data_IF_994540849984
#
_entry.id   IF_994540849984
#
_cell.length_a   1.000
_cell.length_b   1.000
_cell.length_c   1.000
_cell.angle_alpha   90.00
_cell.angle_beta   90.00
_cell.angle_gamma   90.00
#
_symmetry.space_group_name_H-M   'P 1'
#
loop_
_entity.id
_entity.type
_entity.pdbx_description
1 polymer ?
#
# COMPACT_ATOMS: atom_id res chain seq x y z
N UNK A 1 0.12 7.88 12.82
CA UNK A 1 0.96 6.94 13.12
C UNK A 1 1.44 6.35 11.97
N UNK A 2 2.59 6.42 11.38
CA UNK A 2 2.74 5.25 10.27
C UNK A 2 3.74 4.29 10.88
N UNK A 3 2.69 2.88 9.93
CA UNK A 3 2.83 1.64 10.26
C UNK A 3 3.65 1.23 9.01
N UNK A 4 5.10 0.81 9.15
CA UNK A 4 5.72 0.52 8.29
C UNK A 4 6.41 -1.72 8.68
N UNK A 5 6.52 -2.00 7.51
CA UNK A 5 7.36 -3.25 7.45
C UNK A 5 8.84 -3.38 8.04
N UNK A 6 8.73 -4.57 9.14
CA UNK A 6 10.38 -4.18 9.43
C UNK A 6 11.02 -4.42 8.28
N UNK A 7 12.62 -4.11 8.73
CA UNK A 7 13.25 -4.35 7.58
C UNK A 7 13.78 -6.20 7.89
N UNK A 8 13.56 -6.09 8.78
CA UNK A 8 14.29 -7.90 9.97
C UNK A 8 12.88 -8.86 9.48
N UNK A 9 11.76 -8.36 8.91
CA UNK A 9 10.71 -9.24 8.74
C UNK A 9 10.69 -10.37 7.93
N UNK A 10 11.01 -11.87 8.77
CA UNK A 10 11.28 -13.04 7.71
C UNK A 10 9.79 -13.28 7.36
N UNK A 11 9.18 -13.44 6.35
CA UNK A 11 8.04 -14.25 5.62
C UNK A 11 8.69 -15.30 5.07
N UNK A 12 7.82 -16.67 4.77
CA UNK A 12 7.84 -17.55 3.83
C UNK A 12 6.96 -17.64 2.93
N UNK A 13 5.39 -16.84 2.92
CA UNK A 13 4.59 -16.97 1.88
C UNK A 13 3.80 -15.81 2.27
N UNK A 14 3.20 -15.49 1.22
CA UNK A 14 2.52 -14.18 0.74
C UNK A 14 1.30 -13.92 2.10
N UNK A 15 0.33 -14.87 2.26
CA UNK A 15 -0.07 -15.24 3.58
C UNK A 15 0.18 -14.67 5.07
N UNK A 16 1.55 -14.89 5.52
CA UNK A 16 2.01 -14.41 6.03
C UNK A 16 2.38 -12.99 6.48
N UNK A 17 2.88 -12.60 5.36
CA UNK A 17 3.27 -10.89 4.60
C UNK A 17 1.99 -10.23 4.92
N UNK A 18 0.53 -11.04 4.47
CA UNK A 18 -0.48 -10.11 4.21
C UNK A 18 -1.07 -10.48 5.68
N UNK A 19 -1.19 -11.77 6.97
CA UNK A 19 -1.42 -11.07 8.13
C UNK A 19 -0.83 -10.15 9.13
N UNK A 20 0.78 -10.20 8.83
CA UNK A 20 1.68 -9.31 9.59
C UNK A 20 1.11 -8.00 9.29
N UNK A 21 0.62 -7.65 7.96
CA UNK A 21 0.44 -5.90 7.82
C UNK A 21 -1.27 -5.40 8.67
N UNK A 22 -2.05 -6.85 8.22
CA UNK A 22 -3.12 -6.71 8.95
C UNK A 22 -3.36 -6.50 10.40
N UNK A 23 -2.65 -6.58 10.84
CA UNK A 23 -2.33 -6.88 12.40
C UNK A 23 -1.64 -5.97 12.86
N UNK A 24 -0.52 -5.57 12.00
CA UNK A 24 -0.26 -3.82 12.34
C UNK A 24 -1.27 -2.93 12.72
N UNK A 25 -1.97 -2.95 11.28
CA UNK A 25 -3.07 -2.08 11.27
C UNK A 25 -4.21 -2.68 12.55
N UNK A 26 -4.66 -3.55 12.21
CA UNK A 26 -5.43 -3.98 13.88
C UNK A 26 -5.30 -3.58 15.12
N UNK A 27 -3.93 -3.73 15.64
CA UNK A 27 -3.07 -3.68 16.75
C UNK A 27 -3.07 -2.13 17.00
N UNK A 28 -2.51 -1.21 16.02
CA UNK A 28 -2.56 0.26 16.28
C UNK A 28 -3.46 0.86 16.80
N UNK A 29 -3.23 1.44 17.70
CA UNK A 29 -4.24 2.79 18.41
C UNK A 29 -4.58 3.69 17.62
N UNK A 30 -5.85 3.89 17.60
CA UNK A 30 -6.82 4.86 17.31
C UNK A 30 -7.79 5.03 16.08
N UNK A 31 -8.86 5.27 15.84
CA UNK A 31 -10.32 5.21 14.98
C UNK A 31 -10.23 5.40 13.45
N UNK A 32 -9.39 6.33 13.08
CA UNK A 32 -8.76 6.79 11.57
C UNK A 32 -7.93 5.77 10.96
N UNK A 33 -8.02 4.70 10.91
CA UNK A 33 -7.01 4.26 9.45
C UNK A 33 -7.06 4.15 7.92
N UNK A 34 -5.73 4.53 7.68
CA UNK A 34 -5.62 4.34 6.35
C UNK A 34 -4.86 3.46 5.81
N UNK A 35 -4.55 3.58 4.36
CA UNK A 35 -3.48 3.17 3.00
C UNK A 35 -3.28 3.98 2.58
N UNK A 36 -2.02 4.17 1.74
CA UNK A 36 -1.97 5.25 0.91
C UNK A 36 -1.48 4.58 -0.64
N UNK A 37 -2.10 4.70 -1.77
CA UNK A 37 -1.64 3.92 -2.96
C UNK A 37 -0.97 5.03 -3.94
N UNK A 38 -0.05 4.37 -4.61
CA UNK A 38 1.06 5.09 -5.20
C UNK A 38 1.93 4.79 -5.75
N UNK A 39 2.81 5.86 -6.44
CA UNK A 39 4.41 5.31 -6.75
C UNK A 39 5.43 6.61 -5.76
N UNK A 40 6.39 5.71 -5.23
CA UNK A 40 7.33 6.17 -5.16
C UNK A 40 8.38 7.16 -5.95
N UNK A 41 8.73 8.82 -5.68
CA UNK A 41 9.80 9.23 -6.81
C UNK A 41 10.80 8.52 -6.83
N UNK A 42 10.92 7.74 -7.26
CA UNK A 42 12.84 7.12 -7.43
C UNK A 42 13.64 8.30 -8.05
N UNK A 43 14.50 8.33 -7.21
CA UNK A 43 15.75 9.13 -7.07
C UNK A 43 16.82 8.45 -8.63
N UNK A 44 16.50 7.67 -8.89
CA UNK A 44 17.36 7.24 -10.17
C UNK A 44 16.82 7.33 -11.48
N UNK A 45 16.15 9.04 -11.85
CA UNK A 45 15.62 9.05 -13.19
C UNK A 45 15.01 8.10 -13.97
N UNK A 46 14.16 7.02 -13.51
CA UNK A 46 13.25 6.30 -14.10
C UNK A 46 11.90 6.97 -14.27
N UNK A 47 11.57 7.07 -15.86
CA UNK A 47 10.07 8.54 -15.67
C UNK A 47 9.05 7.32 -15.24
N UNK A 48 8.55 7.53 -14.16
CA UNK A 48 7.50 6.98 -13.77
C UNK A 48 6.51 8.44 -14.31
N UNK A 49 5.46 8.28 -14.73
CA UNK A 49 4.03 9.67 -15.25
C UNK A 49 4.51 9.89 -13.59
N UNK A 50 5.14 11.29 -13.36
CA UNK A 50 4.90 12.56 -12.38
C UNK A 50 3.66 12.33 -11.45
N UNK A 51 2.35 11.95 -12.30
CA UNK A 51 0.57 12.23 -12.50
C UNK A 51 0.79 10.65 -11.14
N UNK A 52 1.65 9.69 -10.81
CA UNK A 52 0.92 8.33 -10.36
C UNK A 52 1.47 8.34 -8.96
N UNK A 53 2.54 9.92 -8.30
CA UNK A 53 3.28 10.04 -7.17
C UNK A 53 2.48 10.13 -6.16
N UNK A 54 3.11 9.36 -4.65
CA UNK A 54 2.62 9.95 -3.42
C UNK A 54 2.82 11.14 -3.37
N UNK A 55 2.61 12.59 -2.71
CA UNK A 55 3.48 13.96 -2.55
C UNK A 55 4.44 13.26 -1.50
N UNK A 56 5.42 14.46 -1.73
CA UNK A 56 6.49 13.80 -0.49
C UNK A 56 5.62 14.51 0.98
N UNK A 57 5.68 13.90 1.82
CA UNK A 57 5.56 14.00 3.21
C UNK A 57 3.70 13.75 3.82
N UNK A 58 2.76 13.47 2.57
CA UNK A 58 1.62 12.94 2.86
C UNK A 58 1.61 12.43 3.58
N UNK A 59 2.21 11.16 3.61
CA UNK A 59 1.99 10.07 5.03
C UNK A 59 2.29 10.59 6.69
N UNK A 60 3.22 11.48 6.25
CA UNK A 60 3.69 12.33 7.88
C UNK A 60 2.36 13.39 7.81
N UNK A 61 1.85 13.87 6.77
CA UNK A 61 1.06 14.68 7.22
C UNK A 61 -0.88 14.28 7.90
N UNK A 62 -0.98 12.74 7.31
CA UNK A 62 -2.13 12.52 7.57
C UNK A 62 -1.68 11.89 8.84
N UNK A 63 -0.40 11.67 9.09
CA UNK A 63 0.05 10.81 10.61
C UNK A 63 -0.42 12.07 11.77
N UNK A 64 0.28 12.90 11.51
CA UNK A 64 0.05 14.66 12.26
C UNK A 64 -1.29 14.75 12.53
N UNK A 65 -2.58 14.78 11.26
CA UNK A 65 -3.85 14.85 11.54
C UNK A 65 -4.46 13.32 12.39
N UNK A 66 -4.06 12.38 12.93
CA UNK A 66 -4.10 11.70 13.77
C UNK A 66 -4.75 10.21 12.96
N UNK A 67 -4.36 10.46 11.83
CA UNK A 67 -4.72 8.89 11.10
C UNK A 67 -3.80 7.75 11.22
N UNK A 68 -3.99 6.67 11.30
CA UNK A 68 -2.53 5.50 11.23
C UNK A 68 -2.86 5.42 9.75
N UNK A 69 -1.61 5.33 9.38
CA UNK A 69 -1.15 5.30 8.19
C UNK A 69 -0.25 4.01 7.82
N UNK A 70 -1.03 2.71 6.85
CA UNK A 70 -0.26 2.02 6.78
C UNK A 70 1.03 2.38 4.98
N UNK A 71 1.90 2.39 5.07
CA UNK A 71 3.13 2.34 4.35
C UNK A 71 3.08 1.32 3.11
N UNK A 72 1.87 0.85 1.98
CA UNK A 72 2.22 -0.58 1.34
C UNK A 72 3.41 -0.94 1.02
N UNK A 73 4.09 0.78 0.38
CA UNK A 73 4.96 0.90 -0.31
C UNK A 73 6.42 -0.45 0.73
N UNK A 74 6.40 0.08 1.92
CA UNK A 74 7.32 -0.59 2.45
C UNK A 74 7.70 -1.79 2.70
N UNK A 75 6.43 -2.86 2.11
CA UNK A 75 6.29 -4.25 1.81
C UNK A 75 6.96 -4.71 0.62
N UNK A 76 7.27 -4.00 -0.43
CA UNK A 76 7.51 -4.04 -1.67
C UNK A 76 8.82 -5.33 -1.50
N UNK A 77 10.19 -4.97 -0.22
CA UNK A 77 11.10 -5.46 -0.64
C UNK A 77 11.25 -6.91 0.17
N UNK A 78 10.08 -7.35 0.95
CA UNK A 78 9.78 -8.82 1.17
C UNK A 78 8.73 -9.15 0.03
N UNK A 79 8.19 -8.31 -0.61
CA UNK A 79 7.49 -8.42 -1.53
C UNK A 79 8.33 -9.59 -2.64
N UNK A 80 9.74 -9.13 -2.91
CA UNK A 80 11.13 -9.02 -3.83
C UNK A 80 11.65 -10.49 -3.24
N UNK A 81 11.57 -10.54 -1.63
CA UNK A 81 12.46 -11.31 -1.19
C UNK A 81 12.14 -12.56 -1.79
N UNK A 82 10.25 -12.71 -1.42
CA UNK A 82 9.25 -14.01 -1.64
C UNK A 82 9.54 -14.42 -2.80
N UNK A 83 9.20 -13.68 -3.67
CA UNK A 83 9.46 -14.00 -5.47
C UNK A 83 10.55 -14.59 -5.78
N UNK A 84 11.83 -13.93 -5.22
CA UNK A 84 13.11 -14.27 -5.44
C UNK A 84 13.29 -15.86 -4.72
N UNK A 85 12.90 -16.03 -3.80
CA UNK A 85 12.87 -17.45 -3.01
C UNK A 85 12.09 -18.73 -3.94
N UNK A 86 11.08 -18.11 -4.63
CA UNK A 86 10.55 -18.96 -5.68
C UNK A 86 10.67 -18.88 -6.89
N UNK A 87 11.83 -18.58 -7.42
CA UNK A 87 11.98 -18.98 -8.20
C UNK A 87 11.52 -17.95 -9.26
N UNK A 88 10.51 -16.64 -9.54
CA UNK A 88 9.48 -15.97 -9.76
C UNK A 88 10.61 -14.82 -10.53
N UNK A 89 10.62 -14.48 -11.54
CA UNK A 89 11.30 -13.59 -12.72
C UNK A 89 9.96 -12.40 -12.63
N UNK A 90 9.19 -12.42 -12.47
CA UNK A 90 8.07 -11.31 -13.16
C UNK A 90 8.38 -10.11 -12.10
N UNK A 91 7.75 -8.96 -12.86
CA UNK A 91 8.26 -7.47 -12.08
C UNK A 91 7.02 -7.55 -10.92
N UNK A 92 7.55 -6.73 -9.69
CA UNK A 92 6.75 -7.17 -8.56
C UNK A 92 5.68 -6.53 -8.30
N UNK A 93 5.76 -4.89 -8.82
CA UNK A 93 4.34 -4.16 -8.65
C UNK A 93 2.97 -4.75 -8.57
N UNK A 94 3.06 -6.26 -9.78
CA UNK A 94 1.43 -6.79 -9.55
C UNK A 94 1.42 -7.67 -8.10
N UNK A 95 2.04 -7.99 -7.69
CA UNK A 95 2.34 -8.53 -6.46
C UNK A 95 1.96 -8.16 -5.41
N UNK A 96 2.23 -6.35 -5.55
CA UNK A 96 2.26 -5.17 -4.28
C UNK A 96 0.49 -4.80 -4.49
N UNK A 97 -0.09 -5.31 -5.55
CA UNK A 97 -1.33 -4.35 -5.57
C UNK A 97 -1.64 -6.07 -5.22
N UNK A 98 -2.25 -7.09 -5.92
CA UNK A 98 -2.50 -8.63 -5.16
C UNK A 98 -2.37 -8.67 -3.62
N UNK A 99 -1.17 -7.96 -3.11
CA UNK A 99 -1.10 -7.87 -1.52
C UNK A 99 -2.32 -6.79 -0.88
N UNK A 100 -1.76 -5.67 -1.77
CA UNK A 100 -3.15 -4.48 -1.17
C UNK A 100 -4.68 -4.96 -0.97
N UNK A 101 -4.68 -5.60 -2.05
CA UNK A 101 -6.45 -5.65 -2.41
C UNK A 101 -7.38 -6.65 -0.88
N UNK A 102 -6.61 -7.64 -0.74
CA UNK A 102 -7.26 -8.13 0.79
C UNK A 102 -7.04 -7.23 1.74
N UNK A 103 -6.65 -6.13 1.94
CA UNK A 103 -6.34 -5.51 2.89
C UNK A 103 -7.28 -4.10 2.83
N UNK A 104 -7.65 -3.75 1.72
CA UNK A 104 -8.33 -2.92 1.23
C UNK A 104 -9.97 -3.17 1.64
N UNK A 105 -10.00 -4.75 1.50
CA UNK A 105 -11.55 -5.69 1.53
C UNK A 105 -11.50 -6.18 2.88
N UNK A 106 -10.51 -5.72 3.88
CA UNK A 106 -10.56 -6.37 5.20
C UNK A 106 -11.46 -5.88 5.98
N UNK A 107 -12.09 -4.75 5.96
CA UNK A 107 -13.30 -3.88 6.79
C UNK A 107 -12.11 -2.85 7.39
N UNK A 108 -10.58 -2.99 7.69
CA UNK A 108 -10.38 -2.15 8.68
C UNK A 108 -10.15 -0.58 8.10
N UNK A 109 -10.21 -0.36 6.94
CA UNK A 109 -9.71 0.78 6.52
C UNK A 109 -10.98 1.57 6.31
N UNK A 110 -11.01 3.09 7.39
CA UNK A 110 -11.63 3.80 6.90
C UNK A 110 -12.13 4.54 5.83
N UNK A 111 -10.74 4.56 4.95
CA UNK A 111 -10.47 5.50 3.86
C UNK A 111 -9.29 4.80 3.16
N UNK A 112 -9.35 4.88 2.01
CA UNK A 112 -8.29 4.61 0.93
C UNK A 112 -7.73 5.85 0.57
N UNK A 113 -6.45 6.25 0.72
CA UNK A 113 -5.89 7.33 -0.06
C UNK A 113 -5.75 7.44 -1.43
N UNK A 114 -5.18 7.72 -2.70
CA UNK A 114 -5.37 7.19 -4.02
C UNK A 114 -4.31 8.61 -4.61
N UNK A 115 -3.38 8.08 -4.81
CA UNK A 115 -2.90 9.16 -6.08
C UNK A 115 -3.85 9.62 -7.57
N UNK A 116 -3.91 10.88 -7.70
CA UNK A 116 -5.40 11.07 -8.15
C UNK A 116 -5.23 9.91 -9.81
N UNK A 117 -4.26 10.21 -10.26
CA UNK A 117 -4.11 9.73 -11.85
C UNK A 117 -3.93 8.04 -11.67
N UNK A 118 -2.84 7.37 -10.63
CA UNK A 118 -2.84 6.51 -10.39
C UNK A 118 -4.31 5.21 -10.51
N UNK A 119 -4.99 5.91 -9.56
CA UNK A 119 -6.25 4.99 -10.17
C UNK A 119 -6.89 4.82 -11.90
N UNK A 120 -6.30 5.21 -12.61
CA UNK A 120 -6.28 4.47 -13.68
C UNK A 120 -5.26 4.14 -14.53
N UNK A 121 -3.99 3.73 -13.49
CA UNK A 121 -3.01 3.08 -14.37
C UNK A 121 -3.37 1.26 -13.94
N UNK A 122 -3.18 0.49 -15.33
CA UNK A 122 -4.11 -0.61 -15.15
C UNK A 122 -3.30 -1.74 -14.01
N UNK A 123 -2.42 -1.36 -13.13
CA UNK A 123 -1.82 -2.28 -11.81
C UNK A 123 -2.95 -1.65 -11.05
N UNK A 124 -3.56 -0.35 -10.85
CA UNK A 124 -4.44 0.05 -9.44
C UNK A 124 -5.74 0.24 -10.20
N UNK A 125 -5.88 -0.81 -11.40
CA UNK A 125 -7.91 -0.24 -11.40
C UNK A 125 -8.64 -1.44 -10.44
N UNK A 126 -7.71 -2.62 -10.05
CA UNK A 126 -8.32 -3.18 -9.47
C UNK A 126 -8.42 -3.07 -7.81
N UNK A 127 -7.35 -2.42 -7.18
CA UNK A 127 -7.00 -1.86 -5.83
C UNK A 127 -8.61 -1.14 -5.66
N UNK A 128 -8.85 0.16 -7.00
CA UNK A 128 -9.80 1.11 -6.87
C UNK A 128 -11.05 0.75 -6.89
N UNK A 129 -11.14 -0.32 -7.98
CA UNK A 129 -12.47 -1.38 -7.78
C UNK A 129 -12.77 -2.17 -6.46
N UNK A 130 -11.94 -2.42 -5.41
CA UNK A 130 -11.98 -3.40 -4.21
C UNK A 130 -12.46 -2.35 -3.76
N UNK A 131 -11.77 -1.23 -3.53
CA UNK A 131 -12.43 0.03 -2.50
C UNK A 131 -13.58 0.48 -2.91
N UNK A 132 -13.82 0.68 -4.12
CA UNK A 132 -15.78 1.00 -4.72
C UNK A 132 -16.35 -0.05 -4.08
N UNK A 133 -15.96 -1.74 -4.67
CA UNK A 133 -16.89 -2.96 -4.49
C UNK A 133 -17.47 -2.88 -2.80
N UNK A 134 -16.27 -2.54 -1.80
CA UNK A 134 -16.54 -2.89 -0.10
C UNK A 134 -16.41 -1.58 0.40
N UNK A 135 -17.01 -0.82 -0.43
CA UNK A 135 -17.77 0.70 0.19
C UNK A 135 -16.61 1.10 1.37
N UNK A 136 -15.46 1.10 0.87
CA UNK A 136 -14.17 1.98 1.49
C UNK A 136 -14.29 3.32 0.60
N UNK A 137 -14.21 4.14 1.38
CA UNK A 137 -14.11 5.50 1.03
C UNK A 137 -13.01 5.82 -0.02
N UNK A 138 -12.81 6.64 -1.16
CA UNK A 138 -11.71 7.25 -1.40
C UNK A 138 -11.41 8.70 -1.97
N UNK A 139 -10.46 8.36 -1.04
CA UNK A 139 -9.67 10.17 -1.16
C UNK A 139 -8.35 10.38 -2.04
N UNK A 140 -8.66 11.11 -2.87
CA UNK A 140 -7.67 11.67 -3.90
C UNK A 140 -6.56 12.33 -3.59
N UNK A 141 -5.53 11.67 -4.21
CA UNK A 141 -4.34 12.87 -3.87
C UNK A 141 -3.88 13.80 -4.92
N UNK A 142 -4.36 15.14 -4.67
CA UNK A 142 -4.16 17.04 -5.56
C UNK A 142 -2.79 16.83 -5.15
#
# INVERSE_FOLDING_TARGET
>A
MILRAERTLECQAFNQLYVHAYNLVLKAGGSRKTVVLGERIQENGTLVRENYQIPEGHLEALSKEGWVVLDILSFQPQIEDLLAKQKMTRYPNPYLHDFSIPLITSGIFATVHFAENFSESFDALQEHAAARSYEVPIAYLM
#
